data_IF_507027345808
#
_entry.id   IF_507027345808
#
_cell.length_a   1.000
_cell.length_b   1.000
_cell.length_c   1.000
_cell.angle_alpha   90.00
_cell.angle_beta   90.00
_cell.angle_gamma   90.00
#
_symmetry.space_group_name_H-M   'P 1'
#
loop_
_entity.id
_entity.type
_entity.pdbx_description
1 polymer ?
#
# COMPACT_ATOMS: atom_id res chain seq x y z
N UNK A 1 31.87 3.55 4.04
CA UNK A 1 31.18 4.67 4.16
C UNK A 1 30.15 4.06 4.85
N UNK A 2 29.77 4.84 5.41
CA UNK A 2 27.98 4.73 6.26
C UNK A 2 26.84 4.69 4.97
N UNK A 3 26.43 3.55 4.95
CA UNK A 3 25.58 3.83 3.69
C UNK A 3 24.08 4.00 4.61
N UNK A 4 23.79 4.55 4.17
CA UNK A 4 22.00 5.10 4.69
C UNK A 4 21.30 4.75 4.95
N UNK A 5 20.77 4.05 6.09
CA UNK A 5 19.32 3.30 6.28
C UNK A 5 18.55 3.26 4.85
N UNK A 6 18.24 1.58 4.40
CA UNK A 6 17.31 2.09 3.09
C UNK A 6 15.66 2.34 3.54
N UNK A 7 15.46 1.40 4.60
CA UNK A 7 14.30 1.84 4.65
C UNK A 7 13.27 3.04 5.64
N UNK A 8 14.52 3.77 5.88
CA UNK A 8 14.34 5.60 6.29
C UNK A 8 14.86 5.83 5.24
N UNK A 9 15.15 5.87 4.19
CA UNK A 9 14.79 6.93 3.24
C UNK A 9 13.57 6.60 2.10
N UNK A 10 13.30 5.35 2.24
CA UNK A 10 12.02 5.07 1.38
C UNK A 10 10.89 5.46 2.38
N UNK A 11 11.08 5.54 3.68
CA UNK A 11 10.06 6.44 4.89
C UNK A 11 9.87 7.69 4.53
N UNK A 12 11.10 8.48 4.64
CA UNK A 12 10.97 9.87 4.27
C UNK A 12 10.44 9.87 3.23
N UNK A 13 11.03 9.54 2.25
CA UNK A 13 10.67 9.42 0.47
C UNK A 13 9.00 9.70 0.29
N UNK A 14 8.40 8.44 1.48
CA UNK A 14 7.18 8.32 1.30
C UNK A 14 5.87 9.19 2.13
N UNK A 15 6.85 10.08 3.32
CA UNK A 15 6.30 10.95 4.07
C UNK A 15 6.00 12.49 3.72
N UNK A 16 7.41 12.24 2.85
CA UNK A 16 7.09 13.88 1.46
C UNK A 16 5.82 13.46 0.74
N UNK A 17 6.26 12.74 -0.25
CA UNK A 17 5.23 12.28 -1.37
C UNK A 17 3.64 12.22 -0.90
N UNK A 18 3.27 12.12 0.47
CA UNK A 18 1.94 12.00 1.08
C UNK A 18 1.40 13.70 1.17
N UNK A 19 2.31 14.10 1.55
CA UNK A 19 1.80 16.06 1.60
C UNK A 19 1.17 16.06 0.23
N UNK A 20 1.61 15.91 -1.05
CA UNK A 20 0.96 15.89 -2.40
C UNK A 20 -0.11 15.19 -2.67
N UNK A 21 0.20 13.88 -2.05
CA UNK A 21 -0.97 12.63 -2.35
C UNK A 21 -1.92 12.10 -1.08
N UNK A 22 -2.18 13.27 -0.15
CA UNK A 22 -2.61 13.43 0.77
C UNK A 22 -3.90 11.85 0.94
N UNK A 23 -5.01 11.73 -0.31
CA UNK A 23 -5.88 10.93 0.38
C UNK A 23 -5.16 9.52 0.22
N UNK A 24 -4.22 9.24 -0.50
CA UNK A 24 -3.56 8.13 -0.29
C UNK A 24 -3.23 7.28 1.37
N UNK A 25 -3.20 8.67 2.17
CA UNK A 25 -2.96 7.98 3.59
C UNK A 25 -4.45 8.13 4.28
N UNK A 26 -5.64 8.52 3.48
CA UNK A 26 -7.11 8.49 4.44
C UNK A 26 -7.37 6.85 4.72
N UNK A 27 -8.52 6.91 5.38
CA UNK A 27 -9.46 5.31 5.10
C UNK A 27 -10.78 5.69 4.39
N UNK A 28 -10.93 4.27 3.65
CA UNK A 28 -11.98 4.67 2.99
C UNK A 28 -13.26 4.60 4.45
N UNK A 29 -14.65 5.52 3.54
CA UNK A 29 -15.66 5.05 4.36
C UNK A 29 -16.73 5.63 4.10
N UNK A 30 -17.77 5.28 4.28
CA UNK A 30 -19.12 5.10 3.68
C UNK A 30 -19.55 6.68 3.66
N UNK A 31 -19.86 7.55 2.57
CA UNK A 31 -20.60 8.86 2.59
C UNK A 31 -21.72 8.50 3.01
N UNK A 32 -22.43 10.17 2.24
CA UNK A 32 -23.63 10.13 2.36
C UNK A 32 -24.20 9.75 0.59
N UNK A 33 -25.19 8.91 0.53
CA UNK A 33 -26.10 7.96 -0.12
C UNK A 33 -24.59 7.16 -0.91
N UNK A 34 -24.42 6.51 0.28
CA UNK A 34 -23.28 5.02 -0.04
C UNK A 34 -22.65 5.51 -0.93
N UNK A 35 -21.76 6.69 -1.20
CA UNK A 35 -20.73 7.01 -2.15
C UNK A 35 -19.10 6.81 -0.75
N UNK A 36 -18.21 5.79 -1.79
CA UNK A 36 -17.19 5.74 -1.33
C UNK A 36 -16.42 7.00 -0.81
N UNK A 37 -16.28 7.21 0.28
CA UNK A 37 -15.31 8.46 0.60
C UNK A 37 -14.02 8.04 1.30
N UNK A 38 -12.66 9.32 1.31
CA UNK A 38 -11.71 8.89 2.16
C UNK A 38 -11.63 9.69 3.02
N UNK A 39 -11.49 9.10 4.01
CA UNK A 39 -11.42 9.76 5.31
C UNK A 39 -9.71 10.74 5.86
N UNK A 40 -9.30 11.78 5.61
CA UNK A 40 -7.93 11.92 5.40
C UNK A 40 -7.68 12.35 7.15
N UNK A 41 -7.37 11.97 7.73
CA UNK A 41 -7.67 11.98 9.39
C UNK A 41 -6.26 11.85 10.24
N UNK A 42 -5.58 11.94 8.99
CA UNK A 42 -3.70 12.16 9.01
C UNK A 42 -3.12 10.92 10.07
N UNK A 43 -3.91 10.16 9.94
CA UNK A 43 -3.23 8.81 10.95
C UNK A 43 -2.04 7.87 9.98
N UNK A 44 -1.67 8.20 8.44
CA UNK A 44 -0.94 8.10 7.66
C UNK A 44 -0.79 6.83 7.34
N UNK A 45 0.06 6.25 6.47
CA UNK A 45 -0.04 4.78 6.11
C UNK A 45 0.64 3.67 6.92
N UNK A 46 0.51 2.80 6.87
CA UNK A 46 1.31 1.71 7.38
C UNK A 46 2.55 1.51 6.76
N UNK A 47 3.60 1.01 7.36
CA UNK A 47 5.02 1.18 6.58
C UNK A 47 5.61 0.05 7.51
N UNK A 48 6.13 -1.13 6.83
CA UNK A 48 6.73 -2.32 7.52
C UNK A 48 8.17 -2.36 7.14
N UNK A 49 8.74 -2.76 7.46
CA UNK A 49 10.18 -3.24 7.28
C UNK A 49 10.31 -4.91 7.38
N UNK A 50 10.56 -5.56 6.24
CA UNK A 50 10.56 -6.78 6.14
C UNK A 50 11.89 -7.80 5.64
N UNK A 51 13.08 -8.50 7.01
CA UNK A 51 13.78 -8.90 6.36
C UNK A 51 13.61 -10.47 5.80
N UNK A 52 14.42 -11.13 5.03
CA UNK A 52 14.26 -12.31 4.49
C UNK A 52 15.50 -13.11 3.92
N UNK A 53 15.52 -13.81 4.75
CA UNK A 53 17.24 -14.98 4.08
C UNK A 53 16.91 -15.56 3.11
N UNK A 54 16.08 -14.77 2.18
CA UNK A 54 16.14 -15.98 0.50
C UNK A 54 16.63 -14.88 -0.48
N UNK A 55 17.36 -15.21 -1.54
CA UNK A 55 17.41 -14.16 -2.97
C UNK A 55 15.96 -13.66 -3.42
N UNK A 56 15.91 -12.28 -3.50
CA UNK A 56 14.75 -11.64 -4.23
C UNK A 56 14.30 -12.47 -5.46
N UNK A 57 15.03 -13.06 -6.32
CA UNK A 57 14.32 -13.63 -7.52
C UNK A 57 13.76 -14.97 -7.09
N UNK A 58 14.15 -15.33 -5.82
CA UNK A 58 13.48 -17.12 -5.25
C UNK A 58 12.06 -16.43 -4.58
N UNK A 59 12.18 -15.05 -3.46
CA UNK A 59 11.24 -14.61 -3.39
C UNK A 59 10.17 -14.34 -4.10
N UNK A 60 10.57 -13.40 -4.99
CA UNK A 60 9.63 -13.38 -6.31
C UNK A 60 8.70 -14.36 -7.46
N UNK A 61 9.33 -15.59 -7.27
CA UNK A 61 8.33 -16.21 -8.02
C UNK A 61 6.89 -16.67 -6.57
N UNK A 62 7.61 -16.72 -5.58
CA UNK A 62 6.80 -17.09 -3.85
C UNK A 62 5.56 -15.97 -3.92
N UNK A 63 5.83 -15.05 -4.29
CA UNK A 63 4.99 -13.58 -4.03
C UNK A 63 3.97 -13.64 -5.32
N UNK A 64 4.85 -14.07 -6.77
CA UNK A 64 3.98 -13.63 -7.97
C UNK A 64 2.59 -14.71 -7.61
N UNK A 65 2.66 -15.48 -7.33
CA UNK A 65 1.61 -16.90 -7.31
C UNK A 65 0.25 -16.12 -5.87
N UNK A 66 0.75 -15.85 -4.82
CA UNK A 66 0.02 -15.33 -3.97
C UNK A 66 -0.72 -13.78 -4.38
N UNK A 67 0.30 -12.97 -4.89
CA UNK A 67 -0.01 -11.26 -5.59
C UNK A 67 -1.07 -10.99 -6.45
N UNK A 68 -0.48 -11.95 -7.62
CA UNK A 68 -1.98 -12.11 -8.54
C UNK A 68 -3.09 -12.77 -8.49
N UNK A 69 -3.51 -13.69 -7.16
CA UNK A 69 -4.41 -14.24 -6.58
C UNK A 69 -5.71 -12.80 -6.04
N UNK A 70 -4.34 -12.43 -5.29
CA UNK A 70 -5.03 -10.79 -4.87
C UNK A 70 -5.36 -10.08 -5.09
N UNK A 71 -4.86 -9.45 -6.29
CA UNK A 71 -5.36 -8.50 -7.20
C UNK A 71 -6.42 -9.36 -7.99
N UNK A 72 -6.37 -10.40 -8.22
CA UNK A 72 -7.40 -10.82 -9.18
C UNK A 72 -8.84 -10.89 -8.26
N UNK A 73 -8.81 -11.21 -7.31
CA UNK A 73 -9.75 -11.01 -6.36
C UNK A 73 -10.17 -9.36 -6.05
N UNK A 74 -9.13 -8.92 -5.63
CA UNK A 74 -9.38 -7.21 -5.01
C UNK A 74 -9.93 -6.46 -7.04
N UNK A 75 -9.23 -6.86 -7.82
CA UNK A 75 -10.25 -6.38 -8.85
C UNK A 75 -11.64 -6.43 -9.27
N UNK A 76 -11.90 -7.89 -9.12
CA UNK A 76 -13.10 -8.67 -9.22
C UNK A 76 -14.14 -8.13 -8.46
N UNK A 77 -13.75 -8.04 -6.77
CA UNK A 77 -14.42 -7.17 -5.67
C UNK A 77 -14.87 -5.79 -6.29
N UNK A 78 -13.79 -4.81 -6.70
CA UNK A 78 -13.74 -3.68 -7.28
C UNK A 78 -15.39 -3.38 -8.31
N UNK A 79 -15.01 -4.59 -9.29
CA UNK A 79 -15.87 -4.75 -10.33
C UNK A 79 -17.50 -4.92 -10.08
N UNK A 80 -17.18 -5.66 -8.98
CA UNK A 80 -18.56 -6.06 -8.32
C UNK A 80 -19.35 -5.64 -7.23
N UNK A 81 -18.78 -3.87 -6.89
CA UNK A 81 -18.85 -3.05 -5.99
C UNK A 81 -19.52 -1.57 -7.35
N UNK A 82 -19.15 -1.34 -8.46
CA UNK A 82 -19.10 -0.67 -9.15
C UNK A 82 -20.51 -1.02 -9.93
N UNK A 83 -21.16 -2.49 -10.23
CA UNK A 83 -22.13 -2.84 -10.74
C UNK A 83 -23.98 -2.76 -9.44
#
# INVERSE_FOLDING_TARGET
>A
MEGKDPAKIIKDGLSKTLVFYHPLAGRFIEGPNKKLMVNCNGEGIMFIEGDASVELEKLGESINHHVHILIYYFTMFLVLMES
#
